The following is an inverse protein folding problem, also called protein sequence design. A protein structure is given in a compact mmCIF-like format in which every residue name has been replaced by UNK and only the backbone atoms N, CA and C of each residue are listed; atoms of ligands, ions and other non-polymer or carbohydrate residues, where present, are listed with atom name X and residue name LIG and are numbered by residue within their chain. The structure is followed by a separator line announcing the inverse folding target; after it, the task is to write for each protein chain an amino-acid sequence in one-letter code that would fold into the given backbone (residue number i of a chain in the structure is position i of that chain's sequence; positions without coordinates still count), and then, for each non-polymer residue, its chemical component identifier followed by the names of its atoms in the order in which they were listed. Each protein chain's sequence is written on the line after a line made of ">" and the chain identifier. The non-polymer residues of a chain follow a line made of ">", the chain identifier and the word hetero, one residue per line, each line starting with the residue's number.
data_IF_479808635986
#
_entry.id   IF_479808635986
#
_cell.length_a   1.000
_cell.length_b   1.000
_cell.length_c   1.000
_cell.angle_alpha   90.00
_cell.angle_beta   90.00
_cell.angle_gamma   90.00
#
_symmetry.space_group_name_H-M   'P 1'
#
loop_
_entity.id
_entity.type
_entity.pdbx_description
1 polymer ?
#
# COMPACT_ATOMS: atom_id res chain seq x y z
N UNK A 1 29.45 7.98 12.24
CA UNK A 1 29.00 8.28 11.31
C UNK A 1 27.77 6.92 11.13
N UNK A 2 27.04 6.74 12.62
CA UNK A 2 26.57 5.85 12.63
C UNK A 2 25.29 6.22 13.64
N UNK A 3 24.10 5.96 13.92
CA UNK A 3 22.60 5.80 14.46
C UNK A 3 21.74 6.61 14.21
N UNK A 4 22.60 8.20 13.68
CA UNK A 4 21.39 9.46 13.12
C UNK A 4 20.83 9.65 11.79
N UNK A 5 21.42 8.80 11.41
CA UNK A 5 21.25 8.64 9.99
C UNK A 5 19.98 7.35 9.64
N UNK A 6 19.62 6.70 10.63
CA UNK A 6 19.13 5.79 10.19
C UNK A 6 17.27 5.39 10.93
N UNK A 7 16.75 6.32 11.29
CA UNK A 7 15.53 6.58 11.71
C UNK A 7 14.67 7.68 11.31
N UNK A 8 15.83 8.68 11.11
CA UNK A 8 14.75 9.54 9.91
C UNK A 8 14.96 9.65 8.60
N UNK A 9 15.90 9.01 8.27
CA UNK A 9 16.01 8.50 7.01
C UNK A 9 15.16 7.59 6.36
N UNK A 10 15.13 6.48 7.68
CA UNK A 10 14.06 5.47 7.15
C UNK A 10 12.31 6.59 7.52
N UNK A 11 12.10 6.77 8.20
CA UNK A 11 10.55 7.59 8.37
C UNK A 11 10.64 8.44 7.02
N UNK A 12 11.31 9.10 6.22
CA UNK A 12 11.41 10.09 5.59
C UNK A 12 11.26 9.38 4.24
N UNK A 13 12.48 7.95 4.14
CA UNK A 13 12.19 7.11 2.70
C UNK A 13 10.80 6.67 2.48
N UNK A 14 9.98 6.01 3.91
CA UNK A 14 8.72 5.25 4.29
C UNK A 14 8.11 6.43 3.61
N UNK A 15 7.68 7.88 3.86
CA UNK A 15 6.72 8.61 3.56
C UNK A 15 6.96 8.88 2.79
N UNK A 16 7.80 9.46 1.82
CA UNK A 16 8.07 9.15 0.14
C UNK A 16 7.60 8.19 -0.32
N UNK A 17 8.15 7.00 -0.18
CA UNK A 17 7.91 6.03 -1.06
C UNK A 17 5.54 5.49 -0.98
N UNK A 18 5.51 5.29 0.45
CA UNK A 18 3.97 5.30 0.36
C UNK A 18 3.06 6.45 -0.22
N UNK A 19 3.78 8.07 -0.05
CA UNK A 19 3.32 8.75 -1.04
C UNK A 19 2.79 8.86 -2.23
N UNK A 20 3.99 8.32 -3.06
CA UNK A 20 4.07 8.31 -4.71
C UNK A 20 3.66 7.03 -4.94
N UNK A 21 3.58 5.42 -3.93
CA UNK A 21 2.64 4.26 -4.31
C UNK A 21 1.43 5.12 -4.01
N UNK A 22 0.81 5.63 -3.14
CA UNK A 22 -1.01 6.17 -3.45
C UNK A 22 -1.54 6.94 -4.65
N UNK A 23 -0.42 7.82 -5.33
CA UNK A 23 -0.76 8.28 -6.39
C UNK A 23 -1.29 6.99 -8.08
N UNK A 24 -0.34 5.87 -8.32
CA UNK A 24 -0.87 5.15 -9.13
C UNK A 24 -1.77 4.26 -8.50
N UNK A 25 -2.05 4.24 -7.49
CA UNK A 25 -3.33 3.67 -6.60
C UNK A 25 -4.86 4.30 -6.52
N UNK A 26 -4.28 5.12 -6.52
CA UNK A 26 -5.80 6.18 -7.15
C UNK A 26 -5.90 6.48 -8.70
N UNK A 27 -4.75 6.25 -9.39
CA UNK A 27 -5.28 6.45 -10.64
C UNK A 27 -5.47 5.21 -11.43
N UNK A 28 -5.12 3.76 -11.01
CA UNK A 28 -5.98 2.42 -11.18
C UNK A 28 -7.26 2.63 -11.08
N UNK A 29 -7.85 3.02 -9.15
CA UNK A 29 -8.63 3.03 -9.05
C UNK A 29 -9.91 3.70 -10.12
N UNK A 30 -9.55 5.14 -10.53
CA UNK A 30 -10.27 5.85 -11.52
C UNK A 30 -10.55 5.11 -12.66
N UNK A 31 -9.55 4.44 -13.17
CA UNK A 31 -9.66 3.46 -14.56
C UNK A 31 -10.78 2.58 -14.45
N UNK A 32 -10.68 2.10 -12.69
CA UNK A 32 -11.70 0.87 -12.57
C UNK A 32 -13.52 1.54 -12.20
N UNK A 33 -13.18 3.02 -12.36
CA UNK A 33 -14.48 3.35 -12.33
C UNK A 33 -14.94 3.46 -10.62
N UNK A 34 -14.42 3.57 -9.53
CA UNK A 34 -14.04 3.74 -8.46
C UNK A 34 -14.93 4.75 -7.83
N UNK A 35 -16.01 4.28 -6.93
CA UNK A 35 -16.88 5.69 -6.54
C UNK A 35 -15.80 6.50 -5.64
N UNK A 36 -15.91 7.95 -5.72
CA UNK A 36 -15.14 8.89 -5.20
C UNK A 36 -15.10 8.81 -3.77
N UNK A 37 -15.82 8.28 -3.11
CA UNK A 37 -15.95 8.29 -1.53
C UNK A 37 -14.69 7.00 -1.66
N UNK A 38 -14.81 6.00 -2.28
CA UNK A 38 -13.85 4.58 -1.99
C UNK A 38 -12.33 4.88 -2.27
N UNK A 39 -12.01 6.22 -3.34
CA UNK A 39 -10.80 6.43 -3.66
C UNK A 39 -9.87 6.29 -2.87
N UNK A 40 -10.12 7.20 -1.58
CA UNK A 40 -9.27 7.12 -0.47
C UNK A 40 -8.77 5.93 0.02
N UNK A 41 -9.73 4.87 -0.04
CA UNK A 41 -9.08 3.37 0.18
C UNK A 41 -8.58 2.88 -0.45
N UNK A 42 -8.35 3.09 -1.48
CA UNK A 42 -7.69 3.30 -2.23
C UNK A 42 -5.70 3.17 -2.64
N UNK A 43 -5.91 4.62 -1.95
CA UNK A 43 -4.40 5.38 -2.02
C UNK A 43 -4.41 4.37 -0.70
N UNK A 44 -4.57 4.78 0.36
CA UNK A 44 -4.48 4.24 1.49
C UNK A 44 -3.90 2.33 1.25
N UNK A 45 -4.75 1.75 0.67
CA UNK A 45 -4.68 0.37 0.43
C UNK A 45 -3.25 0.40 -0.29
N UNK A 46 -2.64 1.38 -1.13
CA UNK A 46 -1.15 1.76 -1.98
C UNK A 46 -0.32 2.01 -1.27
N UNK A 47 -0.50 2.81 -0.51
CA UNK A 47 0.58 3.17 0.44
C UNK A 47 0.62 2.05 1.59
N UNK A 48 -0.34 1.52 2.28
CA UNK A 48 0.11 0.37 2.75
C UNK A 48 0.80 -0.62 2.00
N UNK A 49 0.44 -0.87 1.37
CA UNK A 49 0.77 -2.04 0.68
C UNK A 49 2.38 -2.12 -0.14
N UNK A 50 3.01 -0.63 -0.54
CA UNK A 50 3.85 -0.43 -1.16
C UNK A 50 5.39 -0.30 0.24
N UNK A 51 4.38 0.37 1.39
CA UNK A 51 5.04 0.68 2.45
C UNK A 51 5.38 -0.50 3.47
N UNK A 52 4.77 -1.36 3.20
CA UNK A 52 4.93 -2.81 4.02
C UNK A 52 5.85 -3.09 3.60
N UNK A 53 6.15 -3.47 2.50
CA UNK A 53 6.97 -3.72 1.72
C UNK A 53 8.27 -3.23 1.34
N UNK A 54 8.39 -1.83 1.30
CA UNK A 54 9.39 -1.11 1.72
C UNK A 54 9.77 -1.54 3.00
N UNK A 55 9.46 -1.68 3.93
CA UNK A 55 9.56 -1.66 4.99
C UNK A 55 10.61 -2.98 5.53
N UNK A 56 9.98 -3.96 4.88
CA UNK A 56 10.51 -5.48 4.77
C UNK A 56 11.74 -5.33 4.16
N UNK A 57 11.97 -4.85 3.26
CA UNK A 57 12.88 -4.67 2.55
C UNK A 57 14.48 -3.91 3.17
N UNK A 58 14.09 -2.93 4.07
CA UNK A 58 14.45 -2.16 4.51
C UNK A 58 15.47 -3.33 6.07
N UNK A 59 14.63 -4.29 6.36
CA UNK A 59 15.07 -5.32 7.18
C UNK A 59 15.82 -6.20 6.95
N UNK A 60 16.25 -6.11 5.35
CA UNK A 60 16.55 -7.65 4.72
C UNK A 60 15.75 -8.52 4.41
N UNK A 61 14.24 -8.36 3.92
CA UNK A 61 13.64 -9.26 3.57
C UNK A 61 13.56 -9.40 2.18
N UNK A 62 14.10 -10.52 1.75
CA UNK A 62 14.03 -10.78 0.08
C UNK A 62 13.01 -10.20 -0.40
N UNK A 63 12.75 -9.67 -1.87
CA UNK A 63 11.45 -8.93 -2.24
C UNK A 63 10.54 -9.65 -3.04
N UNK A 64 10.89 -11.10 -2.57
CA UNK A 64 9.75 -11.65 -2.94
C UNK A 64 9.08 -11.99 -1.62
N UNK A 65 9.30 -12.35 -0.53
CA UNK A 65 8.88 -12.70 0.78
C UNK A 65 7.82 -11.44 1.10
N UNK A 66 8.98 -9.66 0.63
CA UNK A 66 8.16 -8.76 1.25
C UNK A 66 6.86 -8.13 0.38
N UNK A 67 6.89 -8.69 -0.63
CA UNK A 67 6.07 -8.57 -1.44
C UNK A 67 4.84 -9.73 -1.54
N UNK A 68 4.88 -10.75 -1.41
CA UNK A 68 4.01 -12.21 -0.99
C UNK A 68 3.22 -11.77 0.55
N UNK A 69 4.13 -10.83 1.79
CA UNK A 69 3.32 -10.49 2.59
C UNK A 69 2.62 -9.23 3.10
N UNK A 70 3.18 -8.23 1.91
CA UNK A 70 3.10 -6.72 1.39
C UNK A 70 1.31 -7.27 0.89
N UNK A 71 1.28 -8.23 -0.44
CA UNK A 71 0.12 -8.58 -0.90
C UNK A 71 -0.89 -9.37 -0.32
N UNK A 72 -1.05 -9.91 0.77
CA UNK A 72 -1.50 -10.83 2.03
C UNK A 72 -2.17 -9.46 2.63
N UNK A 73 -1.32 -8.37 2.91
CA UNK A 73 -1.96 -7.99 3.61
C UNK A 73 -2.86 -6.97 2.98
N UNK A 74 -3.02 -6.43 2.11
CA UNK A 74 -3.60 -5.35 0.96
C UNK A 74 -4.78 -6.31 0.89
N UNK A 75 -4.37 -7.63 0.72
CA UNK A 75 -5.84 -8.99 0.41
C UNK A 75 -7.05 -8.47 1.34
N UNK A 76 -6.10 -8.80 2.59
CA UNK A 76 -6.99 -9.17 3.75
C UNK A 76 -7.92 -8.20 4.10
N UNK A 77 -7.55 -6.48 4.23
CA UNK A 77 -7.36 -5.67 4.28
C UNK A 77 -9.12 -4.86 3.23
N UNK A 78 -8.39 -5.15 1.97
CA UNK A 78 -9.21 -5.37 0.81
C UNK A 78 -10.76 -6.35 1.17
N UNK A 79 -9.97 -7.59 2.06
CA UNK A 79 -12.02 -8.43 1.73
C UNK A 79 -12.57 -7.58 2.93
N UNK A 80 -11.88 -7.24 4.48
CA UNK A 80 -12.54 -6.90 5.71
C UNK A 80 -13.44 -5.57 5.00
N UNK A 81 -12.66 -4.69 3.82
CA UNK A 81 -13.33 -3.36 3.75
C UNK A 81 -14.54 -3.91 2.74
N UNK A 82 -14.31 -4.97 1.97
CA UNK A 82 -15.55 -5.57 0.54
C UNK A 82 -16.86 -5.36 1.19
N UNK A 83 -17.21 -5.99 2.44
CA UNK A 83 -17.81 -6.28 3.35
C UNK A 83 -18.53 -5.01 4.03
N UNK A 84 -17.81 -3.92 4.35
CA UNK A 84 -18.12 -2.57 4.75
C UNK A 84 -18.74 -2.02 4.19
N UNK A 85 -18.33 -2.11 2.84
CA UNK A 85 -18.47 -0.62 1.58
C UNK A 85 -19.51 -1.69 0.24
N UNK A 86 -20.24 -2.79 0.76
CA UNK A 86 -20.86 -3.71 -0.63
C UNK A 86 -20.06 -3.35 -2.11
N UNK A 87 -19.16 -3.38 -1.76
CA UNK A 87 -18.20 -2.93 -3.04
C UNK A 87 -17.56 -4.44 -2.98
N UNK A 88 -16.81 -5.06 -4.62
CA UNK A 88 -16.81 -6.23 -4.99
C UNK A 88 -14.85 -6.31 -4.48
N UNK A 89 -14.64 -7.18 -3.72
CA UNK A 89 -13.12 -6.78 -3.10
C UNK A 89 -12.01 -6.54 -4.25
N UNK A 90 -11.98 -6.83 -5.68
CA UNK A 90 -11.30 -6.44 -6.76
C UNK A 90 -11.04 -4.76 -6.49
N UNK A 91 -12.36 -3.86 -6.56
CA UNK A 91 -12.25 -3.09 -6.34
C UNK A 91 -10.99 -2.04 -5.40
N UNK A 92 -10.72 -2.89 -4.41
CA UNK A 92 -9.66 -2.22 -3.03
C UNK A 92 -8.42 -2.79 -3.93
N UNK A 93 -8.21 -4.07 -3.93
CA UNK A 93 -7.21 -4.86 -3.87
C UNK A 93 -6.28 -4.62 -5.39
N UNK A 94 -6.83 -4.58 -6.57
CA UNK A 94 -6.23 -4.04 -7.59
C UNK A 94 -5.65 -2.81 -7.85
N UNK A 95 -6.51 -1.85 -7.25
CA UNK A 95 -5.11 -0.56 -7.20
C UNK A 95 -3.94 -0.22 -5.54
N UNK A 96 -4.06 -1.65 -5.31
CA UNK A 96 -3.33 -1.37 -4.18
C UNK A 96 -1.96 -2.29 -4.27
N UNK A 97 -1.53 -2.84 -5.28
CA UNK A 97 -0.81 -3.95 -5.80
C UNK A 97 0.32 -3.26 -6.60
#
# INVERSE_FOLDING_TARGET
>A
MGNLMNIFDLTLGLLNDMFFAAIPAVGFALVFNVPQRALIYCAVGGAIGHGSRYLMMQFGVPIEWATFFAATLVGMIGVHWSHRFLAHPKVFTVAAL
#
